data_IF_350721683343
#
_entry.id   IF_350721683343
#
_cell.length_a   1.000
_cell.length_b   1.000
_cell.length_c   1.000
_cell.angle_alpha   90.00
_cell.angle_beta   90.00
_cell.angle_gamma   90.00
#
_symmetry.space_group_name_H-M   'P 1'
#
loop_
_entity.id
_entity.type
_entity.pdbx_description
1 polymer ?
#
# COMPACT_ATOMS: atom_id res chain seq x y z
N UNK A 1 21.54 0.32 -59.74
CA UNK A 1 21.91 -0.11 -59.02
C UNK A 1 21.22 0.09 -57.72
N UNK A 2 19.87 -0.30 -57.81
CA UNK A 2 19.18 0.52 -56.28
C UNK A 2 19.39 -0.76 -55.03
N UNK A 3 20.01 -0.21 -53.87
CA UNK A 3 19.70 -0.70 -52.53
C UNK A 3 18.74 -0.86 -51.70
N UNK A 4 17.77 -1.38 -51.59
CA UNK A 4 16.75 -0.92 -50.45
C UNK A 4 17.53 -1.66 -48.97
N UNK A 5 17.38 -0.77 -48.49
CA UNK A 5 17.60 -0.64 -47.08
C UNK A 5 16.44 -1.11 -46.25
N UNK A 6 15.94 -2.90 -45.84
CA UNK A 6 14.99 -3.06 -44.88
C UNK A 6 15.64 -2.48 -43.48
N UNK A 7 15.23 -1.62 -43.16
CA UNK A 7 14.85 -1.10 -41.98
C UNK A 7 13.89 -2.21 -40.85
N UNK A 8 14.72 -3.00 -40.39
CA UNK A 8 13.71 -3.80 -39.33
C UNK A 8 13.25 -2.58 -38.16
N UNK A 9 11.54 -2.48 -38.04
CA UNK A 9 11.84 -1.59 -37.18
C UNK A 9 11.17 -2.52 -35.45
N UNK A 10 12.34 -2.79 -34.59
CA UNK A 10 11.92 -2.94 -33.67
C UNK A 10 10.40 -2.85 -32.55
N UNK A 11 9.69 -3.99 -33.03
CA UNK A 11 8.56 -4.03 -31.94
C UNK A 11 8.90 -3.04 -30.79
N UNK A 12 8.81 -2.07 -30.33
CA UNK A 12 9.14 -1.23 -28.80
C UNK A 12 7.89 -1.85 -27.98
N UNK A 13 6.93 -2.08 -28.53
CA UNK A 13 5.40 -1.73 -27.53
C UNK A 13 4.79 -2.98 -26.54
N UNK A 14 6.18 -2.95 -25.44
CA UNK A 14 5.60 -3.86 -24.39
C UNK A 14 6.10 -3.70 -23.10
N UNK A 15 6.98 -2.26 -23.19
CA UNK A 15 7.17 -1.44 -21.83
C UNK A 15 6.32 -0.58 -21.55
N UNK A 16 5.52 -0.34 -22.31
CA UNK A 16 4.73 1.53 -22.24
C UNK A 16 3.36 0.91 -20.56
N UNK A 17 2.98 -0.45 -21.32
CA UNK A 17 1.54 -1.01 -20.72
C UNK A 17 2.06 -1.23 -19.10
N UNK A 18 3.18 -1.96 -18.97
CA UNK A 18 3.31 -2.20 -17.72
C UNK A 18 3.30 -1.14 -16.43
N UNK A 19 4.17 0.17 -17.05
CA UNK A 19 4.65 1.10 -15.93
C UNK A 19 3.05 2.19 -16.00
N UNK A 20 2.70 2.11 -17.19
CA UNK A 20 1.29 2.86 -16.94
C UNK A 20 0.09 1.78 -16.17
N UNK A 21 0.10 0.87 -15.50
CA UNK A 21 -0.27 -0.25 -14.77
C UNK A 21 -0.48 0.12 -13.19
N UNK A 22 1.04 0.62 -13.50
CA UNK A 22 1.73 0.24 -12.26
C UNK A 22 1.25 2.03 -11.51
N UNK A 23 1.20 2.90 -12.39
CA UNK A 23 1.22 4.67 -12.04
C UNK A 23 0.10 4.65 -11.79
N UNK A 24 -0.97 4.07 -12.12
CA UNK A 24 -2.42 4.23 -11.94
C UNK A 24 -2.92 3.12 -10.97
N UNK A 25 -2.41 2.84 -10.57
CA UNK A 25 -2.57 1.52 -9.04
C UNK A 25 -2.34 1.88 -7.73
N UNK A 26 -3.28 2.15 -7.12
CA UNK A 26 -3.78 2.56 -5.80
C UNK A 26 -2.93 0.68 -4.94
N UNK A 27 -2.16 0.57 -3.87
CA UNK A 27 -1.75 -0.63 -3.27
C UNK A 27 -2.86 -0.51 -2.00
N UNK A 28 -3.76 -1.25 -1.53
CA UNK A 28 -4.43 -1.24 0.08
C UNK A 28 -3.68 -2.58 0.51
N UNK A 29 -3.01 -1.93 1.72
CA UNK A 29 -2.19 -2.93 2.19
C UNK A 29 -3.61 -3.17 3.79
N UNK A 30 -3.73 -4.22 4.13
CA UNK A 30 -4.92 -4.41 5.52
C UNK A 30 -3.62 -4.87 6.86
N UNK A 31 -4.02 -3.90 7.37
CA UNK A 31 -2.88 -3.71 8.57
C UNK A 31 -3.64 -3.64 9.75
N UNK A 32 -4.93 -4.30 9.93
CA UNK A 32 -5.88 -3.94 10.95
C UNK A 32 -6.51 -5.12 11.93
N UNK A 33 -5.65 -6.06 11.90
CA UNK A 33 -5.66 -7.17 12.74
C UNK A 33 -4.69 -7.29 14.30
N UNK A 34 -5.68 -7.67 15.04
CA UNK A 34 -5.68 -7.68 16.50
C UNK A 34 -3.95 -8.58 16.61
N UNK A 35 -4.29 -9.59 15.95
CA UNK A 35 -3.00 -10.48 16.04
C UNK A 35 -2.91 -11.55 17.02
N UNK A 36 -3.89 -11.85 17.57
CA UNK A 36 -4.44 -12.74 18.97
C UNK A 36 -4.03 -13.85 18.55
N UNK A 37 -3.18 -14.47 17.36
CA UNK A 37 -2.45 -15.83 17.44
C UNK A 37 -0.94 -15.49 17.67
N UNK A 38 -0.43 -14.31 17.68
CA UNK A 38 0.99 -13.98 18.04
C UNK A 38 1.24 -13.45 19.77
N UNK A 39 0.06 -13.42 20.31
CA UNK A 39 0.02 -13.81 21.69
C UNK A 39 0.73 -12.55 22.38
N UNK A 40 1.90 -12.82 23.24
CA UNK A 40 2.79 -11.32 24.14
C UNK A 40 2.93 -10.52 23.08
N UNK A 41 3.29 -10.83 21.78
CA UNK A 41 3.90 -9.95 20.63
C UNK A 41 3.16 -8.83 20.52
N UNK A 42 1.90 -9.02 20.33
CA UNK A 42 0.86 -7.95 20.42
C UNK A 42 -0.28 -7.43 20.85
N UNK A 43 0.46 -7.85 22.03
CA UNK A 43 -0.40 -7.03 23.43
C UNK A 43 -0.27 -5.53 23.36
N UNK A 44 0.28 -4.95 22.67
CA UNK A 44 0.63 -3.56 22.67
C UNK A 44 0.86 -3.12 21.14
N UNK A 45 0.83 -3.86 20.27
CA UNK A 45 0.89 -3.15 19.38
C UNK A 45 0.09 -4.31 18.09
N UNK A 46 -0.27 -3.17 16.89
CA UNK A 46 -0.91 -4.07 16.00
C UNK A 46 0.33 -5.57 15.44
N UNK A 47 -0.36 -6.80 15.10
CA UNK A 47 0.08 -7.74 13.92
C UNK A 47 1.24 -7.05 13.29
N UNK A 48 1.22 -6.09 11.95
CA UNK A 48 2.06 -5.99 10.79
C UNK A 48 3.09 -5.02 11.46
N UNK A 49 2.81 -4.02 12.97
CA UNK A 49 4.01 -3.33 13.34
C UNK A 49 4.79 -3.70 14.36
N UNK A 50 4.66 -5.56 14.69
CA UNK A 50 5.91 -6.95 15.30
C UNK A 50 6.98 -6.53 14.35
N UNK A 51 8.33 -6.36 15.09
CA UNK A 51 9.33 -6.78 14.91
C UNK A 51 9.49 -7.53 14.41
N UNK A 52 10.08 -8.29 13.11
CA UNK A 52 11.27 -9.08 12.91
C UNK A 52 11.79 -9.28 11.68
N UNK A 53 13.21 -9.91 12.05
CA UNK A 53 14.49 -10.30 11.56
C UNK A 53 15.40 -8.45 11.55
N UNK A 54 15.39 -8.31 13.48
CA UNK A 54 16.07 -6.73 14.03
C UNK A 54 15.00 -5.80 13.72
N UNK A 55 15.46 -4.61 12.84
CA UNK A 55 14.67 -3.64 13.02
C UNK A 55 13.82 -3.06 12.02
N UNK A 56 12.96 -4.49 11.28
CA UNK A 56 12.09 -4.69 10.40
C UNK A 56 11.41 -5.25 10.94
N UNK A 57 10.07 -4.73 10.31
CA UNK A 57 8.43 -4.83 10.92
C UNK A 57 7.90 -6.05 9.80
N UNK A 58 6.79 -6.82 10.48
CA UNK A 58 6.21 -7.88 9.46
C UNK A 58 6.04 -6.39 7.96
N UNK A 59 5.34 -5.41 8.03
CA UNK A 59 4.90 -4.45 7.23
C UNK A 59 5.73 -4.02 6.09
N UNK A 60 7.17 -4.03 6.49
CA UNK A 60 7.99 -3.52 5.91
C UNK A 60 8.31 -4.88 4.20
N UNK A 61 7.95 -5.77 4.54
CA UNK A 61 8.13 -7.34 3.66
C UNK A 61 7.08 -6.72 2.67
N UNK A 62 6.27 -6.59 3.19
CA UNK A 62 4.69 -5.70 1.73
C UNK A 62 5.10 -4.61 1.40
N UNK A 63 5.68 -3.82 1.76
CA UNK A 63 5.87 -2.15 1.31
C UNK A 63 7.23 -2.16 0.59
N UNK A 64 8.46 -3.02 0.72
CA UNK A 64 9.18 -3.50 -0.42
C UNK A 64 9.12 -3.91 -1.22
N UNK A 65 8.14 -5.00 -0.99
CA UNK A 65 7.69 -5.83 -2.48
C UNK A 65 6.76 -5.51 -3.37
N UNK A 66 5.93 -4.39 -2.91
CA UNK A 66 5.31 -3.03 -3.69
C UNK A 66 6.54 -2.36 -4.06
N UNK A 67 7.21 -1.44 -3.71
CA UNK A 67 8.30 -0.95 -4.21
C UNK A 67 9.06 -1.26 -5.28
N UNK A 68 9.28 -2.55 -5.22
CA UNK A 68 10.26 -3.41 -5.85
C UNK A 68 9.25 -4.17 -7.59
N UNK A 69 7.81 -4.04 -7.31
CA UNK A 69 7.19 -4.44 -8.18
C UNK A 69 6.61 -3.13 -8.97
N UNK A 70 7.84 -1.42 -8.76
CA UNK A 70 7.42 -0.43 -9.00
C UNK A 70 6.22 0.36 -8.22
N UNK A 71 5.33 -0.20 -7.77
CA UNK A 71 4.00 0.35 -6.85
C UNK A 71 4.22 1.19 -6.04
N UNK A 72 4.17 2.67 -6.26
CA UNK A 72 4.63 3.72 -5.09
C UNK A 72 3.53 4.65 -4.48
N UNK A 73 1.99 4.26 -4.96
CA UNK A 73 0.97 4.65 -4.09
C UNK A 73 0.20 3.91 -3.22
N UNK A 74 0.21 3.69 -2.10
CA UNK A 74 -0.02 2.53 -1.20
C UNK A 74 -0.73 3.82 0.15
N UNK A 75 -1.84 3.02 0.34
CA UNK A 75 -2.37 3.12 1.52
C UNK A 75 -2.42 1.97 2.49
N UNK A 76 -2.11 2.15 3.54
CA UNK A 76 -2.40 1.22 5.03
C UNK A 76 -3.22 1.28 5.44
N UNK A 77 -4.45 0.45 5.76
CA UNK A 77 -5.80 0.18 6.26
C UNK A 77 -5.00 0.23 8.07
N UNK A 78 -5.45 0.61 8.82
CA UNK A 78 -5.74 0.41 10.30
C UNK A 78 -6.52 0.51 11.09
N UNK A 79 -6.62 -0.19 11.95
CA UNK A 79 -7.65 -0.36 12.91
C UNK A 79 -7.41 0.01 14.34
N UNK A 80 -6.44 -0.68 15.08
CA UNK A 80 -6.14 -0.72 16.43
C UNK A 80 -4.59 -0.70 16.31
N UNK A 81 -4.09 -0.17 17.84
CA UNK A 81 -3.10 0.39 18.22
C UNK A 81 -1.88 0.68 17.31
N UNK A 82 -2.50 1.25 16.06
CA UNK A 82 -1.89 1.56 14.87
C UNK A 82 -0.85 2.38 15.16
N UNK A 83 -0.27 3.29 16.53
CA UNK A 83 0.18 4.94 16.85
C UNK A 83 1.85 4.18 16.73
N UNK A 84 2.19 2.82 17.11
CA UNK A 84 3.30 1.92 16.75
C UNK A 84 4.00 2.11 15.33
N UNK A 85 2.82 1.56 14.26
CA UNK A 85 2.42 1.10 13.35
C UNK A 85 2.84 2.69 12.50
N UNK A 86 2.18 3.75 12.95
CA UNK A 86 2.06 5.25 11.93
C UNK A 86 3.46 6.06 12.35
N UNK A 87 4.43 5.75 13.66
CA UNK A 87 5.65 6.36 14.08
C UNK A 87 6.17 5.51 12.73
N UNK A 88 6.54 4.17 12.70
CA UNK A 88 7.38 3.19 11.66
C UNK A 88 7.11 4.18 10.12
N UNK A 89 6.31 3.71 9.90
CA UNK A 89 5.85 4.33 8.48
C UNK A 89 6.22 5.77 8.48
N UNK A 90 6.38 6.46 9.14
CA UNK A 90 6.66 8.10 9.02
C UNK A 90 8.52 8.29 9.39
N UNK A 91 9.07 7.82 9.97
CA UNK A 91 10.24 7.21 9.96
C UNK A 91 10.95 6.24 8.96
N UNK A 92 10.32 5.38 8.42
CA UNK A 92 11.10 4.53 7.30
C UNK A 92 10.29 4.64 6.13
N UNK A 93 9.74 5.26 5.80
CA UNK A 93 8.91 5.28 4.61
C UNK A 93 8.48 6.84 4.17
N UNK A 94 8.53 7.41 4.89
CA UNK A 94 9.05 8.74 4.36
C UNK A 94 10.19 9.70 2.98
N UNK A 95 10.93 8.39 2.79
CA UNK A 95 11.66 8.70 1.52
C UNK A 95 11.02 8.75 0.11
N UNK A 96 9.97 8.42 0.08
CA UNK A 96 9.04 8.53 -1.12
C UNK A 96 8.73 9.78 -1.66
N UNK A 97 8.88 10.38 -2.81
CA UNK A 97 8.89 11.89 -3.35
C UNK A 97 7.33 12.08 -3.65
N UNK A 98 6.75 13.10 -2.29
CA UNK A 98 4.79 13.16 -2.79
C UNK A 98 4.73 13.81 -3.98
N UNK A 99 6.27 14.89 -4.15
CA UNK A 99 5.80 16.11 -5.70
C UNK A 99 5.68 14.84 -6.45
N UNK A 100 6.21 13.47 -6.34
CA UNK A 100 5.59 12.63 -7.76
C UNK A 100 4.63 12.22 -7.98
N UNK A 101 3.90 12.49 -6.72
CA UNK A 101 2.64 11.30 -6.24
C UNK A 101 2.90 9.99 -5.59
N UNK A 102 4.04 10.00 -5.25
CA UNK A 102 4.71 9.04 -4.38
C UNK A 102 4.44 8.80 -2.71
N UNK A 103 3.90 7.78 -2.34
CA UNK A 103 3.49 8.44 -0.90
C UNK A 103 3.28 6.26 0.01
N UNK A 104 3.36 6.71 1.46
CA UNK A 104 2.23 5.56 1.99
C UNK A 104 1.77 6.11 2.80
N UNK A 105 0.60 6.27 2.84
CA UNK A 105 -0.34 6.77 3.86
C UNK A 105 -0.78 6.13 5.03
N UNK A 106 -1.11 6.44 5.36
CA UNK A 106 -1.98 5.75 7.11
C UNK A 106 -3.67 5.99 6.52
N UNK A 107 -4.82 5.17 6.48
CA UNK A 107 -6.25 5.27 6.30
C UNK A 107 -6.50 4.75 7.45
N UNK A 108 -6.67 5.31 8.50
CA UNK A 108 -7.53 4.82 9.75
C UNK A 108 -8.67 4.85 9.20
N UNK A 109 -9.29 3.57 10.27
CA UNK A 109 -10.75 3.00 10.69
C UNK A 109 -11.66 4.76 11.18
N UNK A 110 -12.50 5.33 9.92
CA UNK A 110 -13.26 6.75 10.50
C UNK A 110 -14.03 6.07 11.86
N UNK A 111 -13.72 6.61 12.90
CA UNK A 111 -14.57 7.08 14.16
C UNK A 111 -15.60 7.74 13.89
N UNK A 112 -17.24 7.29 13.70
CA UNK A 112 -17.90 8.31 13.79
C UNK A 112 -18.37 8.63 15.56
N UNK A 113 -19.35 9.62 15.56
CA UNK A 113 -19.01 10.50 17.06
C UNK A 113 -20.03 9.54 17.82
N UNK A 114 -20.72 8.53 17.18
CA UNK A 114 -21.88 7.75 17.83
C UNK A 114 -21.16 6.07 18.05
N UNK A 115 -20.72 5.90 17.45
CA UNK A 115 -20.17 4.26 17.76
C UNK A 115 -18.69 4.06 17.18
N UNK A 116 -18.05 3.54 17.56
CA UNK A 116 -16.83 2.96 17.49
C UNK A 116 -16.81 2.30 16.44
N UNK A 117 -17.12 1.96 15.14
CA UNK A 117 -17.39 1.33 13.99
C UNK A 117 -15.72 0.83 13.38
N UNK A 118 -15.75 -0.34 14.11
CA UNK A 118 -14.20 -1.00 13.64
C UNK A 118 -14.76 -1.68 12.40
N UNK A 119 -13.83 -2.08 11.49
CA UNK A 119 -14.19 -3.02 10.13
C UNK A 119 -13.90 -4.35 10.64
N UNK A 120 -15.66 -4.52 10.00
CA UNK A 120 -16.09 -5.66 10.35
C UNK A 120 -15.83 -6.88 9.68
N UNK A 121 -14.55 -6.69 8.33
CA UNK A 121 -13.62 -7.58 8.41
C UNK A 121 -13.10 -6.77 7.00
N UNK A 122 -12.24 -7.39 5.37
CA UNK A 122 -11.08 -7.36 5.03
C UNK A 122 -11.95 -6.29 4.12
N UNK A 123 -13.42 -7.12 3.57
CA UNK A 123 -14.34 -5.80 2.42
C UNK A 123 -14.78 -4.97 2.89
N UNK A 124 -15.15 -4.88 3.84
CA UNK A 124 -16.00 -3.58 4.80
C UNK A 124 -14.74 -2.57 4.99
N UNK A 125 -13.36 -3.17 5.08
CA UNK A 125 -12.42 -2.28 5.50
C UNK A 125 -12.35 -0.94 4.15
N UNK A 126 -12.01 -2.28 2.94
CA UNK A 126 -11.96 -1.72 2.03
C UNK A 126 -13.40 -0.63 1.43
N UNK A 127 -14.32 -0.90 1.48
CA UNK A 127 -15.64 -0.56 1.38
C UNK A 127 -15.91 0.98 1.88
N UNK A 128 -15.46 1.12 3.31
CA UNK A 128 -15.20 2.22 3.66
C UNK A 128 -14.39 3.44 3.30
N UNK A 129 -13.00 3.06 2.96
CA UNK A 129 -12.55 3.66 1.94
C UNK A 129 -12.27 3.89 1.01
N UNK A 130 -13.18 3.62 -0.09
CA UNK A 130 -13.76 3.74 -1.67
C UNK A 130 -13.96 5.65 -1.61
N UNK A 131 -14.85 5.90 -0.40
CA UNK A 131 -15.57 7.66 -0.70
C UNK A 131 -13.47 8.33 -0.83
N UNK A 132 -12.70 8.02 -0.03
CA UNK A 132 -11.81 8.65 0.26
C UNK A 132 -10.54 8.36 -1.12
N UNK A 133 -10.45 6.98 -2.00
CA UNK A 133 -9.74 6.83 -2.59
C UNK A 133 -10.72 7.25 -4.46
N UNK A 134 -12.32 7.72 -4.49
CA UNK A 134 -12.19 8.22 -5.53
C UNK A 134 -12.33 9.79 -5.65
N UNK A 135 -12.08 10.41 -4.38
CA UNK A 135 -11.82 12.00 -3.90
C UNK A 135 -10.88 12.02 -3.98
N UNK A 136 -9.46 11.76 -3.73
CA UNK A 136 -8.22 12.18 -3.14
C UNK A 136 -7.21 11.25 -4.29
N UNK A 137 -7.29 10.21 -4.43
CA UNK A 137 -6.54 9.37 -5.44
C UNK A 137 -6.45 8.78 -6.65
N UNK A 138 -7.99 8.58 -6.65
CA UNK A 138 -8.60 8.49 -8.39
C UNK A 138 -7.68 7.01 -9.04
N UNK A 139 -7.48 6.33 -8.59
CA UNK A 139 -6.52 5.51 -8.89
C UNK A 139 -7.74 4.82 -10.15
N UNK A 140 -7.07 4.14 -11.14
CA UNK A 140 -7.72 3.44 -12.29
C UNK A 140 -8.02 1.61 -11.32
N UNK A 141 -7.09 1.29 -10.74
CA UNK A 141 -6.80 -0.30 -10.05
C UNK A 141 -6.64 -0.16 -8.93
N UNK A 142 -7.23 -0.94 -8.01
CA UNK A 142 -6.61 -0.99 -6.56
C UNK A 142 -6.06 -2.54 -6.58
N UNK A 143 -5.29 -2.38 -5.89
CA UNK A 143 -4.24 -3.99 -5.45
C UNK A 143 -4.40 -3.53 -3.98
N UNK A 144 -5.04 -5.21 -3.53
CA UNK A 144 -5.41 -5.21 -2.27
C UNK A 144 -4.21 -6.25 -1.50
N UNK A 145 -3.48 -6.22 -0.36
CA UNK A 145 -2.57 -6.74 0.13
C UNK A 145 -2.95 -7.08 1.75
N UNK A 146 -2.41 -8.59 2.42
CA UNK A 146 -2.09 -8.40 3.42
C UNK A 146 -0.78 -8.02 3.69
N UNK A 147 -1.38 -7.67 5.32
CA UNK A 147 0.18 -6.76 6.13
C UNK A 147 0.48 -7.86 6.98
#
# INVERSE_FOLDING_TARGET
MNINENTTSSDNSRTPHTMDIADNTLVLILAGGRGTRLHEMTDRRSKPAVYFGGNWRIVDFTLSNCLNSNLKKIGVLTQYEAHSLLRHLQHAWSFLPRDRGQFVDMLPARQQIDEVMWYRGTADAVWQNVPIMQEHYKPKYVLILAG
#
